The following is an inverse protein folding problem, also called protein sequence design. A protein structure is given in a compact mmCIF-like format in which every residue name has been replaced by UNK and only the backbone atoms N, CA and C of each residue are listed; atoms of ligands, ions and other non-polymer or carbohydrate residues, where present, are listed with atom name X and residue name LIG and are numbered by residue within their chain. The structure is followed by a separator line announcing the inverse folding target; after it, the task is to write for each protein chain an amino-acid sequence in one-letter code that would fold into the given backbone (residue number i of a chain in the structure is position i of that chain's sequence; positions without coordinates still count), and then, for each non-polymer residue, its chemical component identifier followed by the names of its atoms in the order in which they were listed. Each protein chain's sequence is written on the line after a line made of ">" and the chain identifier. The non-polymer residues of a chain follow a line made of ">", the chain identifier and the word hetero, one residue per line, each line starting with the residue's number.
data_IF_702866553359
#
_entry.id   IF_702866553359
#
_cell.length_a   1.000
_cell.length_b   1.000
_cell.length_c   1.000
_cell.angle_alpha   90.00
_cell.angle_beta   90.00
_cell.angle_gamma   90.00
#
_symmetry.space_group_name_H-M   'P 1'
#
loop_
_entity.id
_entity.type
_entity.pdbx_description
1 polymer ?
#
# COMPACT_ATOMS: atom_id res chain seq x y z
N UNK A 1 -5.56 -17.21 32.30
CA UNK A 1 -5.28 -18.06 31.21
C UNK A 1 -6.03 -18.04 30.55
N UNK A 2 -7.52 -19.04 30.54
CA UNK A 2 -7.76 -19.48 29.03
C UNK A 2 -8.94 -18.61 28.55
N UNK A 3 -9.09 -17.35 29.06
CA UNK A 3 -9.68 -15.71 28.37
C UNK A 3 -8.12 -14.91 27.76
N UNK A 4 -7.19 -15.47 28.12
CA UNK A 4 -6.17 -14.65 27.38
C UNK A 4 -5.70 -15.73 26.13
N UNK A 5 -5.74 -17.07 26.49
CA UNK A 5 -5.73 -17.87 24.84
C UNK A 5 -6.76 -17.76 24.09
N UNK A 6 -7.66 -17.27 24.74
CA UNK A 6 -8.73 -17.41 24.06
C UNK A 6 -8.76 -15.96 22.96
N UNK A 7 -8.90 -14.86 23.47
CA UNK A 7 -8.39 -13.53 23.06
C UNK A 7 -7.24 -14.07 22.13
N UNK A 8 -5.97 -14.23 22.15
CA UNK A 8 -5.22 -14.74 21.31
C UNK A 8 -5.48 -15.36 20.11
N UNK A 9 -6.21 -16.71 20.36
CA UNK A 9 -6.90 -16.98 19.28
C UNK A 9 -7.66 -16.75 18.63
N UNK A 10 -8.71 -15.46 18.72
CA UNK A 10 -9.90 -15.16 17.95
C UNK A 10 -8.86 -13.83 16.97
N UNK A 11 -8.05 -13.16 17.93
CA UNK A 11 -7.30 -12.37 17.27
C UNK A 11 -6.81 -12.80 16.28
N UNK A 12 -5.29 -13.93 16.46
CA UNK A 12 -4.98 -15.14 15.65
C UNK A 12 -6.10 -15.19 14.28
N UNK A 13 -7.14 -15.34 14.51
CA UNK A 13 -8.18 -16.17 13.60
C UNK A 13 -8.58 -14.85 12.65
N UNK A 14 -8.92 -13.93 13.09
CA UNK A 14 -9.26 -12.34 12.65
C UNK A 14 -8.49 -12.01 11.87
N UNK A 15 -6.89 -11.91 12.51
CA UNK A 15 -5.76 -11.94 11.29
C UNK A 15 -5.56 -13.01 10.54
N UNK A 16 -5.56 -14.23 10.52
CA UNK A 16 -5.42 -15.81 9.79
C UNK A 16 -6.94 -15.45 8.50
N UNK A 17 -8.33 -15.24 9.03
CA UNK A 17 -9.10 -14.47 7.86
C UNK A 17 -8.96 -13.59 7.49
N UNK A 18 -7.91 -12.19 7.38
CA UNK A 18 -7.09 -11.85 6.38
C UNK A 18 -6.54 -12.27 5.51
N UNK A 19 -5.81 -13.68 5.95
CA UNK A 19 -5.01 -14.18 4.89
C UNK A 19 -6.08 -15.05 3.65
N UNK A 20 -7.09 -15.55 4.21
CA UNK A 20 -7.93 -16.68 3.20
C UNK A 20 -8.36 -16.20 2.10
N UNK A 21 -8.95 -15.28 1.46
CA UNK A 21 -9.62 -14.56 0.26
C UNK A 21 -8.36 -14.16 -0.48
N UNK A 22 -7.89 -15.22 -0.94
CA UNK A 22 -6.85 -15.15 -2.73
C UNK A 22 -7.58 -16.51 -3.02
N UNK A 23 -7.67 -16.77 -3.90
CA UNK A 23 -8.38 -18.06 -4.86
C UNK A 23 -6.75 -18.52 -5.62
N UNK A 24 -7.13 -20.09 -5.10
CA UNK A 24 -6.33 -20.83 -5.69
C UNK A 24 -6.78 -20.80 -7.46
N UNK A 25 -5.42 -21.07 -8.00
CA UNK A 25 -5.76 -22.54 -9.05
C UNK A 25 -4.93 -23.41 -9.37
N UNK A 26 -5.21 -24.25 -10.31
CA UNK A 26 -4.37 -25.47 -9.79
C UNK A 26 -2.84 -25.61 -10.56
N UNK A 27 -2.34 -26.64 -10.32
CA UNK A 27 -0.88 -26.95 -10.61
C UNK A 27 -0.38 -26.59 -11.97
N UNK A 28 0.82 -26.90 -12.21
CA UNK A 28 1.23 -27.51 -13.73
C UNK A 28 2.70 -27.61 -12.63
N UNK A 29 3.51 -28.78 -12.99
CA UNK A 29 4.85 -29.90 -12.78
C UNK A 29 5.89 -29.16 -13.37
N UNK A 30 7.25 -28.92 -12.13
CA UNK A 30 8.09 -28.98 -12.85
C UNK A 30 8.93 -30.20 -13.67
N UNK A 31 9.42 -29.51 -14.85
CA UNK A 31 10.59 -30.79 -15.60
C UNK A 31 11.53 -29.57 -15.68
N UNK A 32 12.73 -29.75 -15.78
CA UNK A 32 14.39 -29.02 -15.79
C UNK A 32 14.93 -29.60 -16.99
N UNK A 33 15.29 -28.68 -17.61
CA UNK A 33 16.74 -29.33 -18.51
C UNK A 33 16.94 -27.72 -18.73
N UNK A 34 18.85 -27.25 -18.63
CA UNK A 34 19.19 -26.39 -18.81
C UNK A 34 19.76 -26.52 -20.07
N UNK A 35 19.79 -25.71 -21.24
CA UNK A 35 21.49 -25.12 -21.51
C UNK A 35 22.09 -23.59 -21.40
N UNK A 36 22.98 -22.94 -21.38
CA UNK A 36 23.68 -22.07 -21.43
C UNK A 36 23.65 -20.99 -22.19
N UNK A 37 23.89 -19.65 -21.72
CA UNK A 37 23.43 -18.55 -21.96
C UNK A 37 22.43 -17.75 -20.83
N UNK A 38 22.71 -16.50 -21.08
CA UNK A 38 21.37 -15.80 -20.07
C UNK A 38 19.90 -15.55 -20.89
N UNK A 39 19.38 -17.02 -20.98
CA UNK A 39 18.14 -17.23 -21.40
C UNK A 39 17.41 -16.41 -20.75
N UNK A 40 16.35 -15.33 -21.90
CA UNK A 40 15.17 -15.12 -21.85
C UNK A 40 14.17 -15.65 -21.89
N UNK A 41 13.86 -16.74 -20.87
CA UNK A 41 12.69 -17.43 -20.47
C UNK A 41 11.58 -16.30 -20.57
N UNK A 42 10.34 -16.56 -20.84
CA UNK A 42 9.02 -16.24 -21.08
C UNK A 42 8.09 -16.65 -20.39
N UNK A 43 8.60 -16.91 -18.80
CA UNK A 43 7.28 -17.54 -18.28
C UNK A 43 6.29 -16.56 -17.31
N UNK A 44 5.21 -17.32 -17.22
CA UNK A 44 4.19 -16.72 -17.20
C UNK A 44 3.99 -16.38 -15.16
N UNK A 45 4.58 -15.07 -15.22
CA UNK A 45 4.49 -15.62 -12.99
C UNK A 45 3.25 -15.09 -12.40
N UNK A 46 3.09 -16.23 -11.43
CA UNK A 46 2.16 -15.79 -11.04
C UNK A 46 2.19 -14.59 -10.02
N UNK A 47 2.66 -13.51 -10.62
CA UNK A 47 2.69 -12.62 -9.71
C UNK A 47 3.69 -12.47 -8.66
N UNK A 48 4.15 -13.20 -7.81
CA UNK A 48 4.94 -13.34 -6.50
C UNK A 48 5.22 -12.46 -5.56
N UNK A 49 3.52 -12.44 -5.11
CA UNK A 49 2.57 -10.99 -4.67
C UNK A 49 3.76 -10.70 -3.08
N UNK A 50 4.33 -11.35 -2.93
CA UNK A 50 5.04 -10.60 -1.58
C UNK A 50 6.66 -10.51 -1.52
N UNK A 51 7.49 -11.01 -2.70
CA UNK A 51 8.80 -10.46 -3.06
C UNK A 51 9.15 -9.56 -4.07
N UNK A 52 7.62 -9.23 -4.56
CA UNK A 52 8.23 -8.27 -5.72
C UNK A 52 7.82 -6.66 -5.27
N UNK A 53 8.47 -5.70 -5.60
CA UNK A 53 8.42 -3.84 -5.05
C UNK A 53 8.33 -3.64 -6.39
N UNK A 54 7.50 -3.15 -6.61
CA UNK A 54 7.04 -2.13 -8.04
C UNK A 54 8.60 -0.38 -8.26
N UNK A 55 9.57 0.17 -8.62
CA UNK A 55 10.43 0.89 -8.89
C UNK A 55 9.82 1.72 -9.73
N UNK A 56 9.35 1.24 -11.03
CA UNK A 56 8.40 2.24 -11.65
C UNK A 56 7.47 1.73 -12.49
N UNK A 57 6.73 2.27 -12.82
CA UNK A 57 5.40 1.76 -13.81
C UNK A 57 5.04 3.31 -15.14
N UNK A 58 4.56 2.84 -15.89
CA UNK A 58 4.51 3.03 -17.32
C UNK A 58 2.88 2.60 -17.61
N UNK A 59 1.75 3.35 -17.51
CA UNK A 59 0.05 2.33 -17.75
C UNK A 59 0.81 1.12 -17.07
N UNK A 60 0.33 0.30 -17.62
CA UNK A 60 0.22 -1.41 -17.59
C UNK A 60 1.32 -2.10 -17.32
N UNK A 61 2.81 -1.17 -17.39
CA UNK A 61 3.76 -2.17 -17.55
C UNK A 61 4.62 -1.69 -16.11
N UNK A 62 5.40 -2.46 -15.66
CA UNK A 62 6.09 -2.35 -14.83
C UNK A 62 7.54 -2.47 -14.21
N UNK A 63 8.40 -2.36 -13.94
CA UNK A 63 9.91 -2.65 -13.07
C UNK A 63 9.67 -2.53 -12.03
N UNK A 64 9.66 -3.98 -11.48
CA UNK A 64 9.82 -4.77 -10.22
C UNK A 64 11.03 -5.03 -9.81
N UNK A 65 11.29 -4.64 -8.38
CA UNK A 65 12.76 -5.30 -7.77
C UNK A 65 12.34 -6.40 -7.07
N UNK A 66 13.32 -7.47 -6.81
CA UNK A 66 13.03 -8.71 -5.89
C UNK A 66 13.95 -8.51 -4.73
N UNK A 67 12.77 -8.73 -3.24
CA UNK A 67 12.96 -8.36 -2.22
C UNK A 67 14.85 -8.71 -1.33
N UNK A 68 15.01 -10.10 -2.06
CA UNK A 68 15.84 -10.40 -1.76
C UNK A 68 17.91 -10.39 -2.50
N UNK A 69 17.06 -11.00 -3.87
CA UNK A 69 18.11 -10.99 -4.59
C UNK A 69 18.63 -9.87 -5.18
N UNK A 70 17.65 -8.14 -4.90
CA UNK A 70 17.50 -7.46 -6.21
C UNK A 70 17.55 -7.39 -7.50
N UNK A 71 17.26 -8.62 -8.08
CA UNK A 71 17.30 -8.17 -9.40
C UNK A 71 15.75 -7.73 -9.93
N UNK A 72 15.58 -7.26 -11.02
CA UNK A 72 14.63 -6.46 -11.48
C UNK A 72 14.11 -7.33 -12.41
N UNK A 73 12.99 -7.33 -12.81
CA UNK A 73 12.02 -7.70 -14.31
C UNK A 73 11.66 -7.04 -14.58
N UNK A 74 11.48 -6.60 -15.74
CA UNK A 74 10.28 -5.95 -16.46
C UNK A 74 9.25 -6.75 -17.07
N UNK A 75 7.90 -6.45 -16.33
CA UNK A 75 6.27 -7.53 -16.70
C UNK A 75 5.95 -6.16 -17.94
N UNK A 76 4.78 -6.80 -18.51
CA UNK A 76 3.99 -5.95 -19.42
C UNK A 76 2.42 -5.99 -18.90
N UNK A 77 1.29 -5.19 -19.10
CA UNK A 77 0.43 -4.98 -18.76
C UNK A 77 -0.28 -6.42 -18.79
N UNK A 78 -0.13 -7.64 -19.33
CA UNK A 78 -0.22 -9.16 -19.36
C UNK A 78 0.48 -9.73 -18.14
N UNK A 79 1.35 -9.66 -17.41
CA UNK A 79 2.27 -9.41 -15.83
C UNK A 79 3.20 -10.71 -17.28
N UNK A 80 3.45 -10.65 -18.89
CA UNK A 80 4.99 -11.33 -19.26
C UNK A 80 6.02 -10.60 -19.22
N UNK A 81 6.70 -11.41 -18.61
CA UNK A 81 8.39 -11.02 -18.14
C UNK A 81 9.09 -10.32 -19.76
N UNK A 82 8.95 -9.31 -19.58
CA UNK A 82 9.72 -8.51 -21.46
C UNK A 82 11.49 -7.98 -20.91
N UNK A 83 11.77 -7.81 -19.79
CA UNK A 83 13.41 -7.85 -19.38
C UNK A 83 13.78 -8.64 -18.01
N UNK A 84 14.66 -8.62 -17.57
CA UNK A 84 15.74 -9.51 -16.32
C UNK A 84 16.73 -9.19 -16.16
N UNK A 85 17.22 -8.46 -15.24
CA UNK A 85 18.54 -8.33 -14.76
C UNK A 85 18.65 -7.39 -13.63
N UNK A 86 19.63 -5.74 -13.50
CA UNK A 86 19.14 -5.11 -12.70
C UNK A 86 18.21 -4.50 -13.15
N UNK A 87 17.94 -2.55 -12.40
CA UNK A 87 17.09 -1.39 -12.96
C UNK A 87 17.32 -0.98 -14.23
N UNK A 88 18.68 -0.66 -14.53
CA UNK A 88 19.18 -0.14 -15.63
C UNK A 88 18.64 -0.85 -16.94
N UNK A 89 18.99 -2.20 -16.90
CA UNK A 89 18.84 -3.63 -17.87
C UNK A 89 17.32 -3.40 -17.85
N UNK A 90 16.51 -3.04 -16.81
CA UNK A 90 14.51 -3.33 -17.60
C UNK A 90 14.68 -2.00 -17.56
N UNK A 91 15.09 -1.15 -17.54
CA UNK A 91 14.52 0.40 -18.10
C UNK A 91 15.07 0.99 -19.08
N UNK A 92 16.44 0.08 -19.63
CA UNK A 92 16.88 0.21 -20.94
C UNK A 92 15.85 -0.80 -21.69
N UNK A 93 15.26 -1.90 -21.35
CA UNK A 93 14.52 -2.95 -22.13
C UNK A 93 12.96 -1.62 -22.56
N UNK A 94 12.30 -1.39 -21.40
CA UNK A 94 11.23 -0.14 -21.64
C UNK A 94 11.24 0.64 -22.26
N UNK A 95 12.72 1.57 -22.18
CA UNK A 95 12.49 2.51 -23.25
C UNK A 95 12.58 2.42 -25.00
N UNK A 96 13.28 0.70 -24.90
CA UNK A 96 13.80 0.31 -26.27
C UNK A 96 12.04 -0.06 -27.20
N UNK A 97 10.91 -1.02 -25.97
CA UNK A 97 9.61 -0.96 -26.28
C UNK A 97 8.81 0.44 -26.50
N UNK A 98 9.67 1.76 -25.88
CA UNK A 98 8.91 2.96 -26.32
C UNK A 98 8.69 3.69 -27.33
N UNK A 99 10.33 3.41 -28.03
CA UNK A 99 10.93 3.66 -29.50
C UNK A 99 10.57 3.35 -29.76
N UNK A 100 10.11 1.88 -30.10
CA UNK A 100 10.09 0.86 -31.18
C UNK A 100 8.00 1.25 -31.29
N UNK A 101 7.49 0.94 -30.00
CA UNK A 101 5.90 0.94 -30.31
C UNK A 101 5.19 2.38 -29.92
N UNK A 102 5.81 3.69 -29.58
CA UNK A 102 5.40 4.64 -29.87
C UNK A 102 4.53 4.88 -29.11
N UNK A 103 4.30 4.30 -27.70
CA UNK A 103 3.00 4.35 -27.07
C UNK A 103 2.25 5.71 -26.39
N UNK A 104 1.01 5.96 -26.26
CA UNK A 104 0.80 7.28 -25.81
C UNK A 104 1.46 7.48 -24.21
N UNK A 105 2.11 9.03 -23.86
CA UNK A 105 2.54 9.22 -23.24
C UNK A 105 1.88 9.01 -21.79
N UNK A 106 1.93 8.98 -20.53
CA UNK A 106 1.69 9.07 -19.21
C UNK A 106 1.20 10.22 -18.47
N UNK A 107 -0.09 10.63 -19.02
CA UNK A 107 -0.62 12.31 -18.94
C UNK A 107 -1.80 12.03 -18.08
N UNK A 108 -2.33 13.26 -16.99
CA UNK A 108 -3.23 13.70 -16.50
C UNK A 108 -3.54 13.48 -14.85
N UNK A 109 -4.29 12.97 -14.75
CA UNK A 109 -4.53 12.81 -12.93
C UNK A 109 -3.91 11.23 -12.53
N UNK A 110 -2.90 10.86 -11.73
CA UNK A 110 -3.08 9.52 -11.62
C UNK A 110 -3.26 9.31 -9.41
N UNK A 111 -4.00 8.42 -9.48
CA UNK A 111 -4.13 7.77 -8.24
C UNK A 111 -3.21 6.66 -7.74
N UNK A 112 -2.05 6.52 -7.07
CA UNK A 112 -1.59 5.70 -6.18
C UNK A 112 -1.91 5.11 -5.24
N UNK A 113 -2.28 3.26 -5.08
CA UNK A 113 -2.71 3.00 -4.21
C UNK A 113 -1.94 1.89 -3.48
N UNK A 114 -1.96 2.17 -1.98
CA UNK A 114 -0.76 0.92 -1.07
C UNK A 114 -1.80 0.28 -0.63
N UNK A 115 -1.07 -1.29 -0.37
CA UNK A 115 -1.86 -2.17 0.36
C UNK A 115 -1.25 -1.93 1.45
N UNK A 116 -2.26 -2.81 2.50
CA UNK A 116 -1.43 -3.23 3.79
C UNK A 116 -0.37 -4.08 3.60
N UNK A 117 0.25 -4.51 4.85
CA UNK A 117 0.79 -5.59 5.41
C UNK A 117 0.48 -6.89 5.18
N UNK A 118 1.25 -8.05 5.07
CA UNK A 118 0.65 -9.26 4.52
C UNK A 118 -0.14 -9.15 3.54
N UNK A 119 -0.52 -8.13 2.50
CA UNK A 119 -1.44 -8.23 1.30
C UNK A 119 -0.47 -7.76 -0.19
N UNK A 120 -1.48 -8.32 -1.15
CA UNK A 120 -1.05 -7.49 -2.50
C UNK A 120 -1.91 -6.22 -2.93
N UNK A 121 -1.69 -5.77 -3.85
CA UNK A 121 -2.19 -4.83 -4.50
C UNK A 121 -3.06 -5.28 -5.10
N UNK A 122 -4.07 -6.27 -5.50
CA UNK A 122 -5.33 -7.19 -5.41
C UNK A 122 -6.03 -6.76 -4.27
N UNK A 123 -6.12 -6.24 -3.03
CA UNK A 123 -6.34 -6.30 -1.78
C UNK A 123 -7.25 -4.31 -2.20
N UNK A 124 -6.86 -3.53 -2.88
CA UNK A 124 -7.36 -2.42 -3.62
C UNK A 124 -8.02 -2.71 -4.76
N UNK A 125 -7.81 -3.07 -5.03
CA UNK A 125 -8.83 -3.58 -6.50
C UNK A 125 -10.14 -3.01 -6.61
N UNK A 126 -11.36 -2.98 -5.24
CA UNK A 126 -12.67 -2.84 -4.95
C UNK A 126 -12.32 -1.27 -5.28
N UNK A 127 -11.21 -0.68 -4.25
CA UNK A 127 -11.29 0.89 -4.13
C UNK A 127 -10.70 1.50 -6.00
N UNK A 128 -9.73 0.39 -6.41
CA UNK A 128 -9.43 0.94 -7.91
C UNK A 128 -10.10 1.34 -8.67
N UNK A 129 -11.24 -0.36 -9.21
CA UNK A 129 -12.49 -0.41 -9.79
C UNK A 129 -12.89 1.17 -9.66
N UNK A 130 -13.74 1.16 -8.24
CA UNK A 130 -14.66 2.04 -7.80
C UNK A 130 -14.18 3.86 -8.27
N UNK A 131 -12.75 3.93 -8.19
CA UNK A 131 -12.20 5.47 -8.51
C UNK A 131 -12.13 4.99 -10.14
N UNK A 132 -11.62 4.29 -10.71
CA UNK A 132 -11.97 4.06 -12.27
C UNK A 132 -13.26 4.54 -12.89
N UNK A 133 -14.25 3.47 -12.62
CA UNK A 133 -15.47 3.74 -13.41
C UNK A 133 -16.39 5.23 -12.68
N UNK A 134 -15.64 6.59 -12.04
CA UNK A 134 -17.04 7.01 -11.13
C UNK A 134 -15.51 8.59 -11.60
N UNK A 135 -14.31 8.63 -12.29
CA UNK A 135 -13.38 9.34 -12.56
C UNK A 135 -12.74 9.29 -13.99
N UNK A 136 -12.00 10.80 -13.89
CA UNK A 136 -10.63 10.49 -15.14
C UNK A 136 -9.93 9.76 -14.52
N UNK A 137 -9.25 9.63 -13.45
CA UNK A 137 -7.96 9.20 -12.89
C UNK A 137 -7.92 7.98 -13.33
N UNK A 138 -6.06 7.80 -13.38
CA UNK A 138 -5.51 6.92 -13.62
C UNK A 138 -5.44 6.43 -12.14
N UNK A 139 -5.88 4.70 -11.89
CA UNK A 139 -5.79 4.50 -10.71
C UNK A 139 -4.65 3.19 -10.66
N UNK A 140 -3.88 3.29 -9.87
CA UNK A 140 -2.88 2.04 -10.40
C UNK A 140 -2.24 1.78 -8.54
N UNK A 141 -3.07 0.63 -8.18
CA UNK A 141 -2.67 -0.32 -7.27
C UNK A 141 -0.66 -0.66 -7.19
N UNK A 142 -0.18 -0.21 -6.52
CA UNK A 142 1.31 -0.15 -6.40
C UNK A 142 1.32 -1.85 -5.43
N UNK A 143 2.34 -2.68 -6.03
CA UNK A 143 3.20 -3.95 -5.77
C UNK A 143 4.42 -3.84 -4.63
N UNK A 144 4.16 -4.07 -3.32
CA UNK A 144 5.32 -4.09 -3.03
C UNK A 144 5.76 -5.20 -1.67
N UNK A 145 7.07 -5.79 -1.33
CA UNK A 145 7.17 -6.68 -0.53
C UNK A 145 7.28 -6.65 0.85
N UNK A 146 5.51 -6.35 1.19
CA UNK A 146 5.45 -5.68 2.51
C UNK A 146 5.85 -6.41 3.46
N UNK A 147 6.01 -7.91 3.73
CA UNK A 147 6.04 -8.54 4.68
C UNK A 147 8.44 -9.19 4.62
N UNK A 148 9.20 -8.54 3.59
CA UNK A 148 10.13 -8.63 3.30
C UNK A 148 11.05 -7.83 3.32
N UNK A 149 10.40 -6.52 3.47
CA UNK A 149 11.21 -5.00 3.52
C UNK A 149 11.30 -4.39 4.65
N UNK A 150 11.95 -3.50 4.75
CA UNK A 150 11.64 -2.20 5.92
C UNK A 150 10.60 -1.57 5.31
N UNK A 151 10.08 -0.23 6.06
CA UNK A 151 9.50 0.55 5.80
C UNK A 151 9.75 1.76 4.95
N UNK A 152 10.95 1.95 5.44
CA UNK A 152 11.83 2.81 4.48
C UNK A 152 12.32 2.56 2.51
N UNK A 153 12.70 1.15 2.78
CA UNK A 153 12.47 0.39 1.42
C UNK A 153 11.26 0.81 0.43
N UNK A 154 10.15 0.59 1.12
CA UNK A 154 9.33 0.66 0.61
C UNK A 154 9.28 1.73 0.45
N UNK A 155 9.18 2.93 0.99
CA UNK A 155 9.42 4.34 0.55
C UNK A 155 10.32 5.12 -0.16
N UNK A 156 11.08 4.46 -0.08
CA UNK A 156 12.15 4.29 -1.20
C UNK A 156 11.51 4.36 -2.53
N UNK A 157 11.19 2.96 -2.61
CA UNK A 157 10.50 2.48 -4.06
C UNK A 157 9.55 3.39 -4.46
N UNK A 158 8.89 3.66 -3.88
CA UNK A 158 7.60 4.57 -3.81
C UNK A 158 8.21 5.88 -4.39
N UNK A 159 9.30 6.32 -4.22
CA UNK A 159 10.51 7.54 -4.17
C UNK A 159 10.47 7.41 -6.07
N UNK A 160 11.21 6.06 -6.28
CA UNK A 160 11.20 5.54 -7.35
C UNK A 160 10.16 6.17 -8.40
N UNK A 161 8.91 5.03 -7.93
CA UNK A 161 7.90 5.64 -8.65
C UNK A 161 7.65 6.79 -9.03
N UNK A 162 7.03 7.98 -7.98
CA UNK A 162 6.69 8.99 -8.54
C UNK A 162 7.74 9.81 -9.50
N UNK A 163 9.38 9.91 -9.31
CA UNK A 163 9.85 10.23 -10.06
C UNK A 163 9.89 9.77 -11.53
N UNK A 164 9.11 8.71 -11.75
CA UNK A 164 9.21 8.52 -13.08
C UNK A 164 8.02 8.55 -13.69
N UNK A 165 6.80 9.29 -12.69
CA UNK A 165 5.70 9.93 -13.36
C UNK A 165 5.69 11.39 -14.39
N UNK A 166 7.00 11.32 -15.04
CA UNK A 166 7.31 12.53 -15.33
C UNK A 166 5.95 13.52 -15.92
N UNK A 167 5.56 12.89 -17.25
CA UNK A 167 4.13 13.40 -17.70
C UNK A 167 3.11 13.58 -17.01
N UNK A 168 2.76 13.00 -16.11
CA UNK A 168 1.57 13.26 -15.04
C UNK A 168 1.54 14.67 -14.66
N UNK A 169 0.40 15.32 -14.32
CA UNK A 169 0.17 16.63 -13.79
C UNK A 169 -0.81 16.38 -12.19
N UNK A 170 -1.10 15.64 -11.95
CA UNK A 170 -1.59 15.38 -10.82
C UNK A 170 -1.38 14.07 -9.67
N UNK A 171 -1.30 13.97 -8.90
CA UNK A 171 -0.68 12.80 -8.43
C UNK A 171 -1.23 12.75 -6.88
N UNK A 172 -2.12 11.50 -6.69
CA UNK A 172 -3.14 11.72 -5.21
C UNK A 172 -2.38 9.93 -4.62
N UNK A 173 -2.80 9.80 -3.26
CA UNK A 173 -2.41 8.45 -2.72
C UNK A 173 -3.24 8.54 -1.61
N UNK A 174 -3.77 6.91 -2.06
CA UNK A 174 -4.68 6.32 -1.29
C UNK A 174 -4.05 5.00 -0.75
N UNK A 175 -4.52 5.12 0.89
CA UNK A 175 -3.22 3.87 1.30
C UNK A 175 -3.74 3.18 2.33
N UNK A 176 -3.57 2.07 2.58
CA UNK A 176 -4.47 1.52 3.61
C UNK A 176 -3.29 0.52 4.83
N UNK A 177 -3.76 0.68 6.28
CA UNK A 177 -3.41 0.08 7.10
C UNK A 177 -1.74 0.61 6.93
N UNK A 178 -0.46 -0.67 6.70
CA UNK A 178 0.87 -0.01 6.80
C UNK A 178 1.18 0.84 5.05
N UNK A 179 0.91 0.63 4.50
CA UNK A 179 0.83 1.60 3.32
C UNK A 179 0.67 3.35 3.70
N UNK A 180 -0.34 3.70 4.73
CA UNK A 180 -0.25 4.65 5.41
C UNK A 180 1.48 5.15 5.94
N UNK A 181 2.20 4.17 6.49
CA UNK A 181 2.80 4.64 7.16
C UNK A 181 4.25 4.69 5.59
N UNK A 182 4.05 4.25 4.56
CA UNK A 182 5.44 4.30 3.76
C UNK A 182 4.93 5.50 2.96
N UNK A 183 3.91 6.46 3.06
CA UNK A 183 3.60 7.42 2.47
C UNK A 183 4.21 8.66 3.58
N UNK A 184 3.65 8.50 4.86
CA UNK A 184 4.03 8.84 5.93
C UNK A 184 5.58 9.20 5.94
N UNK A 185 6.16 8.28 5.42
CA UNK A 185 7.69 8.01 5.45
C UNK A 185 8.70 8.34 4.09
N UNK A 186 7.57 8.51 3.22
CA UNK A 186 8.26 8.98 2.05
C UNK A 186 8.39 10.52 2.40
N UNK A 187 7.84 10.89 2.55
CA UNK A 187 7.26 12.47 2.90
C UNK A 187 8.24 13.16 4.13
N UNK A 188 8.64 12.22 4.83
CA UNK A 188 9.77 12.10 5.70
C UNK A 188 11.10 12.29 4.94
N UNK A 189 11.37 11.55 4.56
CA UNK A 189 12.72 11.10 3.88
C UNK A 189 12.98 12.73 2.86
N UNK A 190 11.93 12.87 2.25
CA UNK A 190 12.11 13.54 1.26
C UNK A 190 12.03 15.44 2.30
N UNK A 191 11.70 15.34 3.27
CA UNK A 191 11.59 16.56 4.41
C UNK A 191 13.47 16.64 4.91
N UNK A 192 13.50 15.10 5.45
CA UNK A 192 15.19 14.97 6.06
C UNK A 192 15.76 15.22 4.69
N UNK A 193 16.38 15.27 3.66
CA UNK A 193 17.29 15.76 2.63
C UNK A 193 17.14 16.72 2.09
N UNK A 194 15.78 17.71 2.68
CA UNK A 194 15.69 19.57 2.48
C UNK A 194 15.05 19.35 0.74
N UNK A 195 14.84 18.20 0.32
CA UNK A 195 14.25 18.06 -0.67
C UNK A 195 12.61 19.20 -0.92
N UNK A 196 12.00 19.46 -1.81
CA UNK A 196 11.02 20.09 -1.88
C UNK A 196 9.90 18.53 -1.97
N UNK A 197 8.78 18.86 -1.72
CA UNK A 197 7.31 18.34 -1.48
C UNK A 197 7.22 17.99 -3.57
N UNK A 198 7.06 16.55 -4.13
CA UNK A 198 6.59 17.03 -5.65
C UNK A 198 5.41 18.21 -5.41
N UNK A 199 5.05 19.28 -6.74
CA UNK A 199 3.99 19.77 -6.34
C UNK A 199 3.12 18.85 -7.35
N UNK A 200 3.21 18.02 -7.87
CA UNK A 200 1.94 17.63 -8.34
C UNK A 200 1.32 16.74 -7.76
N UNK A 201 1.73 16.35 -6.43
CA UNK A 201 0.89 15.74 -5.28
C UNK A 201 0.47 16.45 -4.65
N UNK A 202 -1.27 15.84 -4.74
CA UNK A 202 -2.22 16.91 -4.23
C UNK A 202 -3.03 16.41 -2.79
N UNK A 203 -3.45 15.50 -2.80
CA UNK A 203 -4.19 14.84 -2.07
C UNK A 203 -3.31 13.54 -1.35
N UNK A 204 -4.30 13.17 -0.06
CA UNK A 204 -3.47 11.41 0.39
C UNK A 204 -5.26 11.37 1.11
N UNK A 205 -5.39 10.00 0.95
CA UNK A 205 -6.75 8.86 1.43
C UNK A 205 -6.10 8.57 2.08
N UNK A 206 -6.04 8.10 3.95
CA UNK A 206 -5.67 7.20 4.64
C UNK A 206 -6.75 6.21 5.10
N UNK A 207 -6.74 5.14 4.50
CA UNK A 207 -7.74 4.46 5.27
C UNK A 207 -7.28 3.54 5.79
N UNK A 208 -7.98 3.40 7.45
CA UNK A 208 -7.51 3.21 8.90
C UNK A 208 -5.99 2.76 9.00
N UNK A 209 -5.41 3.98 9.11
CA UNK A 209 -3.62 4.18 8.88
C UNK A 209 -3.48 3.89 11.16
N UNK A 210 -2.89 3.44 10.67
CA UNK A 210 -1.95 3.24 12.54
C UNK A 210 -1.14 4.20 12.83
N UNK A 211 -1.89 5.24 12.58
CA UNK A 211 -0.78 6.51 12.65
C UNK A 211 -0.25 6.89 14.12
N UNK A 212 -0.90 6.08 15.53
CA UNK A 212 -0.30 6.38 16.64
C UNK A 212 0.48 5.13 17.01
N UNK A 213 0.48 4.06 16.50
CA UNK A 213 1.44 2.80 16.50
C UNK A 213 1.50 1.96 17.87
N UNK A 214 0.80 2.34 18.63
CA UNK A 214 1.00 2.16 19.97
C UNK A 214 0.18 0.22 20.31
N UNK A 215 -1.10 0.19 19.49
CA UNK A 215 -1.43 -0.91 19.89
C UNK A 215 -0.94 -1.99 18.29
N UNK A 216 -0.64 -1.62 17.85
CA UNK A 216 -0.07 -2.46 17.14
C UNK A 216 1.31 -3.10 17.18
N UNK A 217 2.34 -2.29 17.88
CA UNK A 217 3.63 -2.50 18.74
C UNK A 217 3.14 -3.13 20.01
N UNK A 218 2.50 -3.13 20.68
CA UNK A 218 1.95 -3.81 21.79
C UNK A 218 1.45 -5.33 21.57
N UNK A 219 0.81 -5.59 20.52
CA UNK A 219 0.26 -7.05 19.34
C UNK A 219 1.84 -8.16 19.62
N UNK A 220 2.84 -7.03 18.80
CA UNK A 220 3.76 -7.37 17.95
C UNK A 220 4.86 -7.88 19.42
N UNK A 221 4.93 -7.24 20.30
CA UNK A 221 6.16 -7.12 21.07
C UNK A 221 5.74 -8.52 22.17
N UNK A 222 4.04 -8.86 21.65
CA UNK A 222 3.66 -9.66 23.05
C UNK A 222 3.66 -11.07 22.58
N UNK A 223 3.76 -11.39 21.05
CA UNK A 223 3.80 -12.56 20.21
C UNK A 223 4.81 -12.88 20.05
N UNK A 224 6.16 -13.36 20.34
CA UNK A 224 6.72 -13.44 18.82
C UNK A 224 6.50 -14.82 17.14
N UNK A 225 4.92 -15.66 17.48
CA UNK A 225 4.60 -15.75 15.99
C UNK A 225 4.27 -14.51 15.43
N UNK A 226 3.65 -13.75 15.84
CA UNK A 226 3.25 -12.58 15.05
C UNK A 226 4.62 -11.97 14.26
N UNK A 227 5.68 -11.92 14.92
CA UNK A 227 7.12 -11.27 14.35
C UNK A 227 7.44 -11.95 13.07
N UNK A 228 7.28 -12.93 12.89
CA UNK A 228 7.52 -14.05 12.19
C UNK A 228 6.59 -13.98 10.79
N UNK A 229 5.93 -13.77 10.89
CA UNK A 229 4.40 -13.97 9.93
C UNK A 229 4.29 -12.60 9.34
N UNK A 230 4.65 -11.54 10.42
CA UNK A 230 4.05 -10.03 9.86
C UNK A 230 5.79 -9.32 9.08
N UNK A 231 6.91 -10.21 9.39
CA UNK A 231 8.15 -9.67 8.76
C UNK A 231 8.83 -8.72 8.90
N UNK A 232 9.65 -8.37 8.41
CA UNK A 232 10.37 -7.10 8.44
C UNK A 232 9.73 -5.40 8.64
N UNK A 233 8.69 -5.06 7.81
CA UNK A 233 7.76 -4.01 8.33
C UNK A 233 7.49 -4.15 9.82
N UNK A 234 7.05 -5.15 10.03
CA UNK A 234 5.96 -5.81 11.19
C UNK A 234 7.35 -5.59 12.40
N UNK A 235 8.23 -5.77 12.47
CA UNK A 235 9.23 -5.86 13.18
C UNK A 235 9.62 -4.69 13.82
N UNK A 236 9.21 -3.23 12.80
CA UNK A 236 9.81 -2.30 12.67
C UNK A 236 9.10 -1.77 13.38
N UNK A 237 7.53 -1.43 13.12
CA UNK A 237 5.68 -0.92 13.55
C UNK A 237 6.50 -1.58 14.97
N UNK A 238 6.58 -3.02 15.58
CA UNK A 238 7.02 -2.94 16.91
C UNK A 238 8.05 -1.72 17.67
N UNK A 239 9.17 -1.49 16.80
CA UNK A 239 9.95 -0.60 17.24
C UNK A 239 9.18 0.92 16.66
N UNK A 240 8.18 1.22 17.45
CA UNK A 240 7.47 2.78 17.14
C UNK A 240 8.02 3.98 17.33
N UNK A 241 8.18 4.31 18.30
CA UNK A 241 9.43 5.25 18.66
C UNK A 241 11.05 5.06 17.61
N UNK A 242 11.31 4.41 17.39
CA UNK A 242 12.17 4.54 16.03
C UNK A 242 11.47 5.03 15.10
N UNK A 243 10.92 4.04 14.35
CA UNK A 243 9.91 4.39 13.35
C UNK A 243 9.12 5.88 13.14
N UNK A 244 8.84 6.52 14.17
CA UNK A 244 7.73 7.70 13.93
C UNK A 244 9.04 8.72 13.92
N UNK A 245 9.95 8.44 14.01
CA UNK A 245 11.22 9.65 14.00
C UNK A 245 11.20 10.06 12.26
N UNK A 246 10.94 9.11 11.31
CA UNK A 246 11.19 9.44 9.95
C UNK A 246 9.58 9.22 9.43
N UNK A 247 8.78 9.29 10.17
CA UNK A 247 7.01 9.61 9.56
C UNK A 247 6.99 10.73 9.97
N UNK A 248 6.52 11.92 8.33
CA UNK A 248 6.32 12.90 8.45
C UNK A 248 4.23 13.04 8.68
N UNK A 249 3.65 14.11 9.26
CA UNK A 249 2.33 14.49 8.55
C UNK A 249 2.56 14.98 6.90
N UNK A 250 1.28 14.08 6.43
CA UNK A 250 1.35 14.66 4.61
C UNK A 250 1.82 16.19 4.40
N UNK A 251 2.09 16.59 3.85
CA UNK A 251 2.73 18.66 3.63
C UNK A 251 1.79 19.40 2.75
N UNK A 252 0.35 18.10 2.11
CA UNK A 252 -0.36 18.80 1.20
C UNK A 252 -1.91 18.36 2.26
N UNK A 253 -2.97 18.66 1.26
CA UNK A 253 -4.50 18.25 1.88
C UNK A 253 -4.26 16.89 1.81
N UNK A 254 -4.89 16.45 3.21
CA UNK A 254 -5.35 14.92 3.77
C UNK A 254 -6.08 14.82 4.25
N UNK A 255 -7.14 13.47 3.92
CA UNK A 255 -8.48 12.84 4.98
C UNK A 255 -7.94 11.14 5.53
N UNK A 256 -8.63 11.07 6.50
CA UNK A 256 -8.90 10.08 7.15
C UNK A 256 -10.06 8.95 6.99
N UNK A 257 -10.09 8.14 6.69
CA UNK A 257 -11.26 7.27 6.67
C UNK A 257 -11.18 5.95 7.81
N UNK A 258 -11.48 6.05 9.12
CA UNK A 258 -11.76 4.82 9.88
C UNK A 258 -12.24 4.08 10.28
N UNK A 259 -12.31 2.66 10.15
CA UNK A 259 -13.19 1.64 10.01
C UNK A 259 -13.32 1.74 11.44
N UNK A 260 -15.00 1.52 11.75
CA UNK A 260 -15.38 1.24 13.22
C UNK A 260 -16.58 0.17 13.39
N UNK A 261 -16.35 -0.75 14.01
CA UNK A 261 -17.57 -1.58 13.97
C UNK A 261 -17.95 -1.85 15.73
N UNK A 262 -18.75 -0.63 15.99
CA UNK A 262 -18.96 -0.46 17.41
C UNK A 262 -20.05 -1.44 18.00
N UNK A 263 -20.43 -2.91 17.20
CA UNK A 263 -20.45 -3.89 18.11
C UNK A 263 -19.55 -4.64 18.09
N UNK A 264 -18.29 -4.56 17.95
CA UNK A 264 -17.28 -5.48 18.49
C UNK A 264 -16.72 -5.18 19.96
N UNK A 265 -17.24 -6.28 20.74
CA UNK A 265 -16.80 -5.99 22.45
C UNK A 265 -15.25 -6.52 22.42
N UNK A 266 -14.76 -5.34 22.25
CA UNK A 266 -13.19 -5.28 22.15
C UNK A 266 -12.32 -5.01 23.49
N UNK A 267 -12.10 -6.14 24.70
CA UNK A 267 -12.25 -5.25 25.72
C UNK A 267 -10.85 -5.13 26.12
N UNK A 268 -10.09 -5.28 24.85
CA UNK A 268 -8.67 -4.61 24.72
C UNK A 268 -8.84 -3.16 24.30
N UNK A 269 -9.58 -2.65 23.18
CA UNK A 269 -9.26 -1.57 22.70
C UNK A 269 -10.71 -0.12 23.70
N UNK A 270 -10.17 0.49 24.25
CA UNK A 270 -11.32 1.56 24.49
C UNK A 270 -11.75 2.68 23.29
N UNK A 271 -13.07 2.15 23.20
CA UNK A 271 -13.73 2.91 22.20
C UNK A 271 -13.82 2.05 20.87
N UNK A 272 -14.03 2.78 19.55
CA UNK A 272 -14.61 1.95 18.68
C UNK A 272 -13.23 1.73 17.61
N UNK A 273 -13.23 0.13 16.98
CA UNK A 273 -12.20 -0.21 15.89
C UNK A 273 -12.23 -0.98 15.47
N UNK A 274 -11.40 -1.37 14.39
CA UNK A 274 -11.73 -2.10 13.09
C UNK A 274 -11.34 -3.86 13.19
N UNK A 275 -10.87 -3.93 14.23
CA UNK A 275 -10.56 -5.35 14.87
C UNK A 275 -8.77 -5.49 15.06
N UNK A 276 -8.23 -4.24 14.16
CA UNK A 276 -7.11 -4.47 14.13
C UNK A 276 -6.25 -2.93 15.33
N UNK A 277 -6.84 -2.01 14.26
CA UNK A 277 -6.94 -0.28 14.57
C UNK A 277 -8.03 -0.08 15.30
N UNK A 278 -7.73 0.79 16.54
CA UNK A 278 -8.25 1.67 16.90
C UNK A 278 -9.22 3.29 16.59
N UNK A 279 -10.42 3.79 16.50
CA UNK A 279 -10.57 4.92 15.69
C UNK A 279 -10.43 5.77 15.78
N UNK A 280 -9.10 6.18 17.49
CA UNK A 280 -8.44 7.13 17.98
C UNK A 280 -7.15 6.82 17.37
N UNK A 281 -6.20 5.90 17.14
CA UNK A 281 -5.38 5.04 17.00
C UNK A 281 -5.12 5.93 15.54
N UNK A 282 -6.22 6.04 14.57
CA UNK A 282 -6.37 6.80 12.70
C UNK A 282 -5.75 7.80 13.19
N UNK A 283 -5.96 8.60 13.87
CA UNK A 283 -6.22 10.31 14.23
C UNK A 283 -5.18 10.18 14.02
N UNK A 284 -4.59 11.65 12.86
CA UNK A 284 -3.16 11.95 12.88
C UNK A 284 -3.40 14.05 12.41
N UNK A 285 -2.74 14.74 13.08
CA UNK A 285 -2.77 16.24 13.30
C UNK A 285 -2.62 16.96 11.89
N UNK A 286 -3.52 17.76 11.70
CA UNK A 286 -3.39 18.61 10.06
C UNK A 286 -4.45 17.54 8.98
N UNK A 287 -5.18 16.42 9.79
CA UNK A 287 -6.30 16.00 8.41
C UNK A 287 -7.24 16.96 8.20
N UNK A 288 -7.64 17.14 7.16
CA UNK A 288 -8.43 18.20 6.82
C UNK A 288 -10.13 17.85 6.84
N UNK A 289 -10.04 16.50 6.99
CA UNK A 289 -11.22 15.69 7.22
C UNK A 289 -11.31 14.31 7.86
N UNK A 290 -12.13 13.92 8.78
CA UNK A 290 -12.10 12.80 9.22
C UNK A 290 -14.08 11.97 9.60
N UNK A 291 -13.46 10.85 8.87
CA UNK A 291 -14.69 9.95 8.69
C UNK A 291 -14.68 8.38 9.98
N UNK A 292 -15.76 8.02 10.44
CA UNK A 292 -15.99 6.87 10.36
C UNK A 292 -16.83 5.92 9.88
N UNK A 293 -16.76 4.86 9.14
CA UNK A 293 -17.32 3.82 8.37
C UNK A 293 -17.54 2.71 9.26
N UNK A 294 -18.57 2.13 9.20
CA UNK A 294 -19.06 0.45 9.84
C UNK A 294 -17.78 -0.50 8.52
N UNK A 295 -17.07 -0.43 9.11
CA UNK A 295 -16.23 -1.35 8.93
C UNK A 295 -15.16 -2.30 9.56
N UNK A 296 -15.10 -3.49 9.29
CA UNK A 296 -13.33 -3.68 9.89
C UNK A 296 -12.46 -3.52 8.84
N UNK A 297 -11.13 -3.80 9.29
CA UNK A 297 -10.15 -3.64 9.00
C UNK A 297 -9.72 -4.03 7.80
N UNK A 298 -10.09 -5.49 7.42
CA UNK A 298 -9.34 -5.93 6.19
C UNK A 298 -10.28 -5.87 5.38
N UNK A 299 -11.64 -4.91 5.31
CA UNK A 299 -12.70 -5.38 4.38
C UNK A 299 -12.71 -3.30 3.94
N UNK A 300 -12.15 -2.69 4.83
CA UNK A 300 -12.57 -0.97 4.29
C UNK A 300 -12.19 -0.42 3.09
N UNK A 301 -11.17 -1.25 2.17
CA UNK A 301 -10.77 -1.02 1.21
C UNK A 301 -11.96 -1.20 -0.17
N UNK A 302 -12.99 -2.28 0.74
CA UNK A 302 -13.89 -2.67 -0.60
C UNK A 302 -15.45 -1.88 0.19
N UNK A 303 -15.39 -1.63 1.09
CA UNK A 303 -16.46 -0.89 1.96
C UNK A 303 -17.20 0.38 0.96
N UNK A 304 -17.91 0.35 0.82
CA UNK A 304 -18.60 1.23 -0.69
C UNK A 304 -18.84 2.85 -0.04
N UNK A 305 -19.03 3.09 1.34
CA UNK A 305 -18.77 4.36 1.52
C UNK A 305 -17.16 4.88 2.32
N UNK A 306 -16.46 4.07 2.27
CA UNK A 306 -15.20 4.28 2.50
C UNK A 306 -14.73 4.87 0.55
N UNK A 307 -15.24 4.15 -0.15
CA UNK A 307 -14.68 4.20 -1.60
C UNK A 307 -15.44 5.49 -2.10
N UNK A 308 -16.69 5.81 -1.96
CA UNK A 308 -17.70 6.99 -1.92
C UNK A 308 -16.88 8.40 -1.65
N UNK A 309 -16.16 8.37 0.12
CA UNK A 309 -15.72 9.70 0.70
C UNK A 309 -14.37 9.49 -0.28
N UNK A 310 -13.81 8.50 -0.46
CA UNK A 310 -12.60 8.86 -1.10
C UNK A 310 -12.14 9.40 -2.25
N UNK A 311 -13.24 9.01 -3.17
CA UNK A 311 -13.63 9.87 -4.21
C UNK A 311 -13.83 11.26 -4.43
N UNK A 312 -14.64 11.51 -3.04
CA UNK A 312 -15.10 12.96 -2.59
C UNK A 312 -14.41 13.83 -2.27
N UNK A 313 -13.03 13.04 -1.54
CA UNK A 313 -12.15 13.65 -0.61
C UNK A 313 -11.03 14.02 -1.97
N UNK A 314 -10.83 13.00 -2.77
CA UNK A 314 -9.69 12.97 -3.77
C UNK A 314 -10.33 14.42 -4.88
N UNK A 315 -11.33 14.60 -4.77
CA UNK A 315 -12.40 15.79 -5.95
C UNK A 315 -12.18 17.20 -4.71
N UNK A 316 -12.92 17.09 -4.43
CA UNK A 316 -13.18 18.51 -3.13
C UNK A 316 -12.39 18.81 -1.95
N UNK A 317 -11.64 17.68 -1.62
CA UNK A 317 -10.71 18.28 -0.14
C UNK A 317 -11.62 17.41 1.08
N UNK A 318 -12.91 16.77 0.98
CA UNK A 318 -13.75 16.57 2.24
C UNK A 318 -14.71 15.32 1.42
N UNK A 319 -14.80 14.66 2.82
CA UNK A 319 -15.83 13.17 2.49
C UNK A 319 -17.02 13.03 2.11
N UNK A 320 -18.36 14.23 2.70
CA UNK A 320 -19.31 14.40 2.22
C UNK A 320 -19.72 15.67 2.04
N UNK A 321 -19.83 17.36 3.00
CA UNK A 321 -19.61 18.52 2.21
C UNK A 321 -18.93 19.49 3.01
N UNK A 322 -18.20 20.59 2.17
CA UNK A 322 -17.25 21.17 3.09
C UNK A 322 -17.58 21.60 4.51
N UNK A 323 -19.10 21.90 5.12
CA UNK A 323 -19.95 22.28 6.11
C UNK A 323 -19.89 21.26 6.96
N UNK A 324 -19.69 19.69 6.74
CA UNK A 324 -19.62 18.23 7.09
C UNK A 324 -17.82 18.02 7.93
N UNK A 325 -17.04 19.31 6.97
CA UNK A 325 -15.83 18.23 7.54
C UNK A 325 -15.11 18.36 9.13
N UNK A 326 -14.52 16.97 9.17
CA UNK A 326 -14.09 16.81 10.86
C UNK A 326 -12.74 17.46 10.74
N UNK A 327 -12.12 18.61 10.81
CA UNK A 327 -10.52 18.60 10.57
C UNK A 327 -10.13 17.72 12.16
N UNK A 328 -9.07 17.86 12.01
CA UNK A 328 -8.19 17.29 12.93
C UNK A 328 -6.77 18.44 13.20
N UNK A 329 -7.02 18.98 14.56
CA UNK A 329 -6.10 20.26 14.41
C UNK A 329 -5.15 19.40 15.91
#
# INVERSE_FOLDING_TARGET
>A
MLKTLLKTFLLLLVLLSSFLATALPAGAQEEADEPDGPAHLVVGTLGGVQFWTDELIFHDWRIQRHAWTNHCRLLDGKNIRRGWGDFDDCYAALEAYKRECDPPRMTGKVVLLLHGLCRSRASMEATARYLAEHSDYRVIPLSYASTRAEVADHALALASVVRHLEDVEEIHFVAHSLGNLVVRHYFGDRAAAGDPVDPRIKRVVMLSPPNNGSRLAEVFENNPIFRVVWGRSGIEIADWKALEQHLATPPCEFGIVAGGVRSLDNPLVKGDDDGVVSVLETRLPGAADFLVVPSIHGNIMANKQACEATLQFLRNGCFVTPEARQPIH
#
